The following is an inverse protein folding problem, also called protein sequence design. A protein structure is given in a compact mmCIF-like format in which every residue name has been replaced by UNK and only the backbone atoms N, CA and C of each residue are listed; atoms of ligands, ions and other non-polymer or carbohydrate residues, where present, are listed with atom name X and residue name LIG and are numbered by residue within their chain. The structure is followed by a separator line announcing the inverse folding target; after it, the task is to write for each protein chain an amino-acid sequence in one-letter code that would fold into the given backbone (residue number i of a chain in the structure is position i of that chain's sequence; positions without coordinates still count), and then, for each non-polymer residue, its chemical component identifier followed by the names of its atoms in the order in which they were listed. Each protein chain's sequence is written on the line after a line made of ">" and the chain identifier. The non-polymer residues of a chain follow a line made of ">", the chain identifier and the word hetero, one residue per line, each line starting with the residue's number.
data_IF_930682291783
#
_entry.id   IF_930682291783
#
_cell.length_a   1.000
_cell.length_b   1.000
_cell.length_c   1.000
_cell.angle_alpha   90.00
_cell.angle_beta   90.00
_cell.angle_gamma   90.00
#
_symmetry.space_group_name_H-M   'P 1'
#
loop_
_entity.id
_entity.type
_entity.pdbx_description
1 polymer ?
#
# COMPACT_ATOMS: atom_id res chain seq x y z
N UNK A 1 -14.17 -27.29 -23.75
CA UNK A 1 -14.27 -25.80 -22.46
C UNK A 1 -14.54 -24.43 -22.29
N UNK A 2 -15.63 -24.09 -22.50
CA UNK A 2 -16.22 -22.86 -23.09
C UNK A 2 -16.12 -21.95 -21.93
N UNK A 3 -14.76 -21.17 -21.93
CA UNK A 3 -14.45 -20.42 -21.43
C UNK A 3 -15.34 -19.17 -21.31
N UNK A 4 -16.69 -19.29 -20.20
CA UNK A 4 -17.53 -18.17 -20.24
C UNK A 4 -16.48 -16.59 -19.00
N UNK A 5 -15.89 -16.14 -19.98
CA UNK A 5 -15.73 -15.03 -19.27
C UNK A 5 -16.67 -14.27 -18.10
N UNK A 6 -16.40 -14.55 -16.51
CA UNK A 6 -16.98 -13.62 -15.58
C UNK A 6 -17.15 -12.37 -16.06
N UNK A 7 -18.55 -11.88 -16.21
CA UNK A 7 -18.45 -10.24 -16.33
C UNK A 7 -17.54 -9.33 -15.10
N UNK A 8 -17.35 -9.85 -14.29
CA UNK A 8 -16.78 -8.99 -12.95
C UNK A 8 -14.80 -8.86 -13.45
N UNK A 9 -14.49 -9.45 -14.71
CA UNK A 9 -13.01 -9.53 -14.83
C UNK A 9 -12.89 -8.13 -16.09
N UNK A 10 -13.93 -8.08 -16.38
CA UNK A 10 -14.28 -7.11 -17.82
C UNK A 10 -15.13 -5.31 -16.44
N UNK A 11 -15.42 -5.14 -15.61
CA UNK A 11 -15.73 -4.07 -14.77
C UNK A 11 -14.66 -2.73 -15.25
N UNK A 12 -15.47 -2.16 -15.17
CA UNK A 12 -14.50 -0.69 -15.88
C UNK A 12 -13.22 -0.52 -14.18
N UNK A 13 -13.20 -0.57 -13.25
CA UNK A 13 -12.39 -0.21 -12.38
C UNK A 13 -11.27 -1.56 -12.57
N UNK A 14 -11.82 -2.56 -12.67
CA UNK A 14 -11.12 -3.97 -12.92
C UNK A 14 -10.04 -3.97 -14.37
N UNK A 15 -10.69 -2.78 -14.92
CA UNK A 15 -9.52 -2.92 -16.03
C UNK A 15 -8.47 -1.91 -15.86
N UNK A 16 -9.07 -0.19 -15.19
CA UNK A 16 -8.48 0.20 -14.85
C UNK A 16 -6.65 -0.39 -13.91
N UNK A 17 -7.36 -1.05 -13.17
CA UNK A 17 -6.35 -2.09 -12.11
C UNK A 17 -5.51 -2.55 -13.14
N UNK A 18 -5.84 -3.45 -13.99
CA UNK A 18 -4.80 -4.03 -14.93
C UNK A 18 -3.93 -3.19 -15.53
N UNK A 19 -4.39 -2.38 -15.81
CA UNK A 19 -3.45 -1.06 -16.59
C UNK A 19 -2.38 -0.55 -15.36
N UNK A 20 -2.75 -0.38 -14.18
CA UNK A 20 -1.65 0.28 -13.09
C UNK A 20 -0.92 -1.14 -12.88
N UNK A 21 -0.87 -2.81 -13.15
CA UNK A 21 0.05 -3.60 -13.18
C UNK A 21 1.18 -3.15 -13.91
N UNK A 22 0.35 -2.85 -15.26
CA UNK A 22 1.50 -2.31 -16.44
C UNK A 22 2.22 -1.34 -16.29
N UNK A 23 1.52 -0.12 -15.73
CA UNK A 23 2.40 0.74 -15.40
C UNK A 23 3.39 0.60 -14.15
N UNK A 24 3.26 -0.20 -12.97
CA UNK A 24 4.13 -0.59 -12.41
C UNK A 24 5.09 -1.38 -13.03
N UNK A 25 4.56 -1.83 -13.56
CA UNK A 25 6.34 -3.16 -14.49
C UNK A 25 6.61 -2.16 -15.13
N UNK A 26 6.32 -1.12 -16.08
CA UNK A 26 6.97 -0.26 -16.68
C UNK A 26 7.80 0.43 -15.73
N UNK A 27 7.18 0.62 -14.54
CA UNK A 27 8.15 1.52 -13.62
C UNK A 27 9.52 0.70 -12.95
N UNK A 28 9.27 -0.96 -12.42
CA UNK A 28 9.81 -1.61 -11.98
C UNK A 28 11.03 -1.48 -13.05
N UNK A 29 10.47 -2.07 -14.35
CA UNK A 29 12.07 -1.63 -15.38
C UNK A 29 12.67 -1.05 -15.85
N UNK A 30 12.55 0.54 -15.22
CA UNK A 30 12.61 1.55 -15.61
C UNK A 30 13.74 2.21 -14.35
N UNK A 31 13.37 1.59 -13.41
CA UNK A 31 13.80 1.73 -11.71
C UNK A 31 15.56 2.19 -11.67
N UNK A 32 16.27 0.78 -12.63
CA UNK A 32 17.70 0.80 -12.34
C UNK A 32 18.76 1.92 -13.15
N UNK A 33 17.55 2.22 -14.51
CA UNK A 33 18.63 3.02 -15.08
C UNK A 33 18.42 4.59 -15.66
N UNK A 34 16.54 4.72 -15.17
CA UNK A 34 16.18 5.66 -15.83
C UNK A 34 14.97 6.12 -15.26
N UNK A 35 15.43 7.05 -14.10
CA UNK A 35 14.97 7.43 -12.85
C UNK A 35 13.43 8.04 -12.96
N UNK A 36 13.85 9.45 -14.21
CA UNK A 36 12.68 9.64 -14.68
C UNK A 36 10.58 9.37 -15.37
N UNK A 37 11.96 8.15 -16.20
CA UNK A 37 10.59 7.32 -17.12
C UNK A 37 9.89 6.35 -15.54
N UNK A 38 10.73 5.96 -14.85
CA UNK A 38 10.40 5.33 -13.78
C UNK A 38 9.00 5.73 -12.60
N UNK A 39 9.77 6.98 -12.39
CA UNK A 39 9.09 7.96 -11.58
C UNK A 39 7.34 8.69 -12.41
N UNK A 40 7.26 8.84 -13.65
CA UNK A 40 6.55 9.23 -14.13
C UNK A 40 5.72 7.95 -14.35
N UNK A 41 6.21 6.52 -14.59
CA UNK A 41 5.33 5.51 -14.49
C UNK A 41 5.01 5.35 -13.21
N UNK A 42 5.30 5.29 -12.23
CA UNK A 42 5.09 5.06 -10.71
C UNK A 42 3.78 5.83 -10.44
N UNK A 43 3.95 7.05 -10.42
CA UNK A 43 2.74 8.10 -10.42
C UNK A 43 1.88 8.18 -11.54
N UNK A 44 1.67 7.34 -12.48
CA UNK A 44 0.73 7.03 -13.27
C UNK A 44 -0.30 6.13 -12.41
N UNK A 45 0.68 4.80 -12.49
CA UNK A 45 -0.27 3.34 -11.56
C UNK A 45 -0.76 4.29 -9.80
N UNK A 46 -0.41 4.60 -9.22
CA UNK A 46 -0.61 5.56 -7.68
C UNK A 46 -2.04 7.04 -8.19
N UNK A 47 -1.62 7.14 -9.42
CA UNK A 47 -3.04 7.95 -9.93
C UNK A 47 -3.88 7.38 -10.55
N UNK A 48 -3.68 6.39 -10.97
CA UNK A 48 -5.25 5.62 -11.04
C UNK A 48 -6.03 4.75 -10.55
N UNK A 49 -5.30 4.99 -9.20
CA UNK A 49 -5.69 4.18 -8.02
C UNK A 49 -7.08 4.96 -7.36
N UNK A 50 -6.58 6.30 -7.55
CA UNK A 50 -8.40 6.88 -6.89
C UNK A 50 -9.10 6.82 -8.00
N UNK A 51 -8.85 7.07 -9.49
CA UNK A 51 -9.54 6.66 -10.32
C UNK A 51 -10.43 5.20 -10.58
N UNK A 52 -10.01 4.15 -10.48
CA UNK A 52 -11.20 2.94 -10.24
C UNK A 52 -11.75 3.11 -8.88
N UNK A 53 -11.44 3.27 -7.72
CA UNK A 53 -12.28 3.34 -7.02
C UNK A 53 -13.62 4.18 -7.11
N UNK A 54 -13.24 5.87 -7.76
CA UNK A 54 -14.17 6.80 -8.37
C UNK A 54 -15.57 5.53 -9.54
N UNK A 55 -14.89 5.01 -10.34
CA UNK A 55 -15.49 4.29 -10.82
C UNK A 55 -16.33 3.20 -10.85
N UNK A 56 -15.55 2.71 -9.49
CA UNK A 56 -16.42 1.86 -8.60
C UNK A 56 -17.87 1.70 -8.16
N UNK A 57 -17.79 3.02 -7.62
CA UNK A 57 -18.88 4.08 -7.08
C UNK A 57 -19.99 4.37 -8.07
N UNK A 58 -19.06 5.16 -9.11
CA UNK A 58 -20.31 5.95 -10.03
C UNK A 58 -21.29 4.57 -10.66
N UNK A 59 -20.26 3.80 -11.29
CA UNK A 59 -20.99 2.50 -12.11
C UNK A 59 -21.88 1.45 -10.98
N UNK A 60 -21.78 1.63 -10.02
CA UNK A 60 -22.18 0.10 -9.02
C UNK A 60 -21.30 -0.94 -9.42
N UNK A 61 -20.13 -0.98 -9.79
CA UNK A 61 -19.00 -1.65 -10.07
C UNK A 61 -18.17 -2.65 -9.21
N UNK A 62 -19.01 -2.42 -7.60
CA UNK A 62 -17.75 -2.44 -6.77
C UNK A 62 -17.47 -4.47 -6.64
N UNK A 63 -16.60 -4.94 -5.93
CA UNK A 63 -16.28 -6.52 -5.95
C UNK A 63 -15.60 -6.88 -5.12
N UNK A 64 -15.54 -7.89 -4.71
CA UNK A 64 -14.40 -8.11 -3.62
C UNK A 64 -13.60 -8.66 -4.45
N UNK A 65 -13.54 -8.72 -5.85
CA UNK A 65 -12.23 -9.59 -6.60
C UNK A 65 -11.47 -7.69 -7.03
N UNK A 66 -12.61 -7.34 -7.57
CA UNK A 66 -11.36 -5.38 -7.74
C UNK A 66 -11.44 -5.30 -6.50
N UNK A 67 -11.96 -5.28 -5.11
CA UNK A 67 -11.43 -5.28 -3.76
C UNK A 67 -9.99 -5.28 -3.59
N UNK A 68 -9.60 -6.89 -3.89
CA UNK A 68 -8.62 -7.22 -3.79
C UNK A 68 -7.25 -7.63 -4.57
N UNK A 69 -7.98 -7.07 -5.81
CA UNK A 69 -6.96 -6.36 -6.87
C UNK A 69 -6.08 -5.37 -6.31
N UNK A 70 -6.93 -4.14 -5.94
CA UNK A 70 -6.58 -2.57 -5.86
C UNK A 70 -5.62 -2.56 -4.86
N UNK A 71 -5.95 -3.47 -3.73
CA UNK A 71 -4.87 -3.62 -2.68
C UNK A 71 -4.06 -4.27 -2.69
N UNK A 72 -3.88 -5.50 -3.72
CA UNK A 72 -2.45 -6.34 -3.82
C UNK A 72 -1.88 -5.30 -4.95
N UNK A 73 -2.04 -4.48 -6.18
CA UNK A 73 -1.62 -4.13 -6.45
C UNK A 73 -0.78 -2.52 -6.04
N UNK A 74 -1.25 -2.21 -5.15
CA UNK A 74 -0.71 -0.93 -4.30
C UNK A 74 0.85 -1.63 -3.76
N UNK A 75 0.28 -3.19 -3.10
CA UNK A 75 1.34 -3.53 -2.45
C UNK A 75 2.71 -3.74 -3.29
N UNK A 76 2.32 -4.37 -4.09
CA UNK A 76 3.38 -4.88 -5.12
C UNK A 76 4.09 -3.59 -5.86
N UNK A 77 3.07 -2.55 -6.27
CA UNK A 77 3.99 -1.44 -6.15
C UNK A 77 5.22 -0.77 -5.68
N UNK A 78 4.61 -0.58 -4.30
CA UNK A 78 5.44 0.20 -2.88
C UNK A 78 6.30 -1.87 -2.73
N UNK A 79 6.50 -2.39 -2.56
CA UNK A 79 7.31 -3.49 -3.07
C UNK A 79 8.37 -3.17 -3.91
N UNK A 80 7.75 -3.17 -4.88
CA UNK A 80 9.09 -2.50 -6.01
C UNK A 80 9.75 -1.97 -5.71
N UNK A 81 9.31 -0.55 -5.35
CA UNK A 81 9.89 0.59 -5.07
C UNK A 81 11.15 0.40 -3.63
N UNK A 82 10.80 -0.46 -2.76
CA UNK A 82 11.26 -1.04 -1.59
C UNK A 82 12.77 -1.77 -2.22
N UNK A 83 11.96 -3.01 -3.11
CA UNK A 83 13.57 -4.01 -3.50
C UNK A 83 14.35 -2.78 -4.51
N UNK A 84 14.00 -1.54 -5.07
CA UNK A 84 15.30 -1.07 -5.62
C UNK A 84 15.80 -0.28 -4.77
N UNK A 85 15.13 0.16 -3.29
CA UNK A 85 15.98 0.75 -2.42
C UNK A 85 17.25 -0.41 -1.91
N UNK A 86 16.96 -1.10 -1.81
CA UNK A 86 17.48 -2.40 -1.50
C UNK A 86 18.83 -2.65 -1.90
N UNK A 87 18.55 -2.21 -3.48
CA UNK A 87 20.19 -2.14 -4.37
C UNK A 87 20.66 -1.19 -4.18
N UNK A 88 20.24 0.48 -4.10
CA UNK A 88 20.87 1.51 -3.88
C UNK A 88 21.42 1.70 -2.66
N UNK A 89 20.67 1.16 -1.28
CA UNK A 89 21.13 1.65 -0.14
C UNK A 89 21.58 0.28 0.35
N UNK A 90 22.26 -0.41 0.11
CA UNK A 90 22.44 -1.95 0.71
C UNK A 90 22.81 -2.12 2.05
N UNK A 91 23.69 -0.55 2.77
CA UNK A 91 23.44 -0.50 4.40
C UNK A 91 22.03 -0.47 5.03
N UNK A 92 21.07 -0.25 4.70
CA UNK A 92 19.86 0.34 4.82
C UNK A 92 19.19 -1.45 4.53
N UNK A 93 19.48 -2.22 4.13
CA UNK A 93 18.54 -3.32 3.33
C UNK A 93 17.77 -3.78 4.54
N UNK A 94 18.30 -4.30 5.88
CA UNK A 94 17.48 -4.96 6.49
C UNK A 94 16.12 -3.76 7.00
N UNK A 95 16.48 -2.63 7.18
CA UNK A 95 14.85 -1.96 7.22
C UNK A 95 14.18 -1.62 6.10
N UNK A 96 14.52 -1.52 5.10
CA UNK A 96 13.78 -1.94 4.26
C UNK A 96 13.03 -3.08 3.52
N UNK A 97 13.74 -4.09 4.06
CA UNK A 97 13.24 -5.50 4.19
C UNK A 97 12.15 -5.53 4.97
N UNK A 98 12.38 -5.45 6.32
CA UNK A 98 11.39 -5.06 7.73
C UNK A 98 10.15 -4.01 7.66
N UNK A 99 10.17 -2.67 6.77
CA UNK A 99 9.08 -2.18 5.80
C UNK A 99 8.28 -2.64 4.99
N UNK A 100 8.92 -3.50 4.07
CA UNK A 100 8.17 -3.99 3.16
C UNK A 100 7.34 -5.34 3.80
N UNK A 101 7.88 -6.13 4.59
CA UNK A 101 7.40 -7.02 5.13
C UNK A 101 6.38 -7.06 6.23
N UNK A 102 6.37 -6.17 6.78
CA UNK A 102 5.37 -5.22 8.00
C UNK A 102 4.30 -4.89 7.01
N UNK A 103 4.46 -4.24 5.80
CA UNK A 103 3.57 -3.74 5.14
C UNK A 103 2.26 -4.82 4.42
N UNK A 104 2.91 -5.56 3.62
CA UNK A 104 2.25 -6.60 3.45
C UNK A 104 1.88 -7.65 4.65
N UNK A 105 2.38 -8.22 5.27
CA UNK A 105 1.58 -8.97 6.45
C UNK A 105 0.90 -8.08 7.09
N UNK A 106 0.69 -7.01 7.47
CA UNK A 106 -0.50 -6.50 8.35
C UNK A 106 -1.32 -6.19 7.45
N UNK A 107 -1.83 -5.65 6.15
CA UNK A 107 -2.90 -5.75 5.32
C UNK A 107 -3.18 -7.03 4.49
N UNK A 108 -2.08 -8.25 4.26
CA UNK A 108 -2.88 -9.42 4.16
C UNK A 108 -3.59 -9.98 5.43
N UNK A 109 -3.06 -9.75 6.76
CA UNK A 109 -3.55 -10.54 7.81
C UNK A 109 -4.98 -9.43 8.01
N UNK A 110 -4.92 -8.41 8.03
CA UNK A 110 -6.23 -7.18 8.07
C UNK A 110 -7.38 -7.79 6.86
N UNK A 111 -6.76 -8.12 5.95
CA UNK A 111 -7.88 -7.91 4.50
C UNK A 111 -8.87 -9.69 5.01
N UNK A 112 -7.47 -11.01 4.98
CA UNK A 112 -8.08 -11.75 5.46
C UNK A 112 -9.56 -12.02 6.89
N UNK A 113 -8.80 -11.01 8.28
CA UNK A 113 -9.59 -10.72 9.31
C UNK A 113 -11.63 -10.07 8.89
N UNK A 114 -11.47 -9.30 8.09
CA UNK A 114 -12.30 -8.37 7.70
C UNK A 114 -13.13 -9.53 6.63
N UNK A 115 -12.56 -10.12 5.84
CA UNK A 115 -13.15 -11.19 5.24
C UNK A 115 -13.93 -12.41 5.86
N UNK A 116 -13.42 -12.71 7.02
CA UNK A 116 -13.97 -13.79 7.99
C UNK A 116 -15.06 -13.25 8.57
N UNK A 117 -14.96 -12.18 9.65
CA UNK A 117 -15.80 -11.56 10.09
C UNK A 117 -16.97 -10.98 9.84
N UNK A 118 -16.84 -10.74 8.31
CA UNK A 118 -17.74 -9.85 7.76
C UNK A 118 -18.54 -8.74 7.81
N UNK A 119 -17.50 -8.01 8.55
CA UNK A 119 -17.77 -6.80 8.96
C UNK A 119 -16.92 -5.98 7.86
N UNK A 120 -17.63 -5.35 7.60
CA UNK A 120 -17.26 -4.38 5.67
C UNK A 120 -16.68 -3.29 6.26
N UNK A 121 -16.45 -2.56 7.13
CA UNK A 121 -15.84 -1.06 7.59
C UNK A 121 -15.09 -1.15 8.83
N UNK A 122 -13.90 -0.76 8.86
CA UNK A 122 -12.76 -0.62 10.18
C UNK A 122 -13.43 0.29 11.02
N UNK A 123 -14.85 0.25 11.45
CA UNK A 123 -15.74 1.53 12.48
C UNK A 123 -15.90 0.64 13.86
N UNK A 124 -15.26 -0.68 14.31
CA UNK A 124 -14.39 -1.41 15.12
C UNK A 124 -13.69 -1.96 16.05
N UNK A 125 -12.41 -1.42 15.58
CA UNK A 125 -11.01 -1.79 16.02
C UNK A 125 -11.03 -0.81 17.40
N UNK A 126 -11.64 -1.71 18.84
CA UNK A 126 -10.81 -1.31 19.72
C UNK A 126 -10.01 -0.52 20.00
N UNK A 127 -8.89 -0.84 19.23
CA UNK A 127 -7.43 0.59 19.88
C UNK A 127 -8.16 1.85 18.88
N UNK A 128 -7.82 2.72 20.09
CA UNK A 128 -8.34 3.61 19.51
C UNK A 128 -7.04 4.64 18.36
N UNK A 129 -6.00 4.42 18.24
CA UNK A 129 -5.28 4.86 17.62
C UNK A 129 -5.70 4.73 16.27
N UNK A 130 -5.62 2.86 16.04
CA UNK A 130 -6.30 2.77 14.52
C UNK A 130 -8.02 2.98 14.14
N UNK A 131 -8.28 3.24 15.16
CA UNK A 131 -9.72 4.18 14.85
C UNK A 131 -10.13 5.39 14.68
N UNK A 132 -9.40 6.26 14.88
CA UNK A 132 -8.53 7.80 14.53
C UNK A 132 -8.07 7.75 12.79
N UNK A 133 -7.21 6.50 12.65
CA UNK A 133 -5.98 6.55 11.33
C UNK A 133 -7.38 6.24 10.22
N UNK A 134 -8.39 5.25 10.61
CA UNK A 134 -9.71 5.06 9.75
C UNK A 134 -10.45 5.49 9.39
N UNK A 135 -10.48 6.20 11.08
CA UNK A 135 -12.29 7.32 10.48
C UNK A 135 -11.73 8.85 9.80
N UNK A 136 -10.26 9.44 10.03
CA UNK A 136 -10.08 10.49 9.02
C UNK A 136 -9.34 10.49 7.80
N UNK A 137 -10.16 10.18 7.20
CA UNK A 137 -10.18 10.53 5.67
C UNK A 137 -8.82 11.29 5.22
N UNK A 138 -8.85 12.30 5.72
CA UNK A 138 -7.85 13.33 5.22
C UNK A 138 -5.81 12.68 6.37
N UNK A 139 -5.98 12.15 7.02
CA UNK A 139 -4.88 11.87 8.17
C UNK A 139 -4.33 10.55 7.49
N UNK A 140 -5.79 9.14 7.20
CA UNK A 140 -5.17 8.26 6.33
C UNK A 140 -4.57 8.50 5.19
N UNK A 141 -5.18 9.35 3.98
CA UNK A 141 -4.30 10.31 3.12
C UNK A 141 -3.05 10.83 3.19
N UNK A 142 -3.16 12.17 4.09
CA UNK A 142 -1.74 12.32 4.40
C UNK A 142 -0.20 11.02 4.63
N UNK A 143 -0.91 10.28 5.66
CA UNK A 143 -0.15 8.89 6.05
C UNK A 143 0.27 8.67 4.86
N UNK A 144 -0.25 7.88 4.15
CA UNK A 144 -0.07 7.20 3.08
C UNK A 144 0.81 8.09 2.03
N UNK A 145 0.40 9.29 1.71
CA UNK A 145 1.14 10.09 0.33
C UNK A 145 2.31 10.51 0.84
N UNK A 146 2.46 10.70 2.13
CA UNK A 146 3.79 10.89 3.44
C UNK A 146 4.76 9.82 2.83
N UNK A 147 3.91 8.21 3.22
CA UNK A 147 4.67 7.29 3.07
C UNK A 147 5.57 7.02 1.82
N UNK A 148 4.75 7.32 1.05
CA UNK A 148 5.11 6.98 -1.00
C UNK A 148 5.88 8.23 -0.96
N UNK A 149 5.71 9.17 -0.64
CA UNK A 149 6.87 10.69 -1.23
C UNK A 149 7.85 10.37 -0.25
N UNK A 150 8.06 9.75 0.89
CA UNK A 150 9.77 9.42 1.62
C UNK A 150 10.01 8.36 0.82
N UNK A 151 9.97 7.04 0.32
CA UNK A 151 10.41 6.24 -0.22
C UNK A 151 10.81 7.06 -1.81
N UNK A 152 9.76 7.43 -2.12
CA UNK A 152 10.09 8.00 -3.85
C UNK A 152 11.37 9.19 -3.50
N UNK A 153 11.65 10.04 -2.86
CA UNK A 153 12.79 11.02 -2.68
C UNK A 153 13.79 10.22 -2.47
N UNK A 154 13.87 9.36 -1.99
CA UNK A 154 15.03 8.47 -1.22
C UNK A 154 15.44 7.83 -2.72
N UNK A 155 14.39 7.05 -3.54
CA UNK A 155 14.57 6.60 -4.84
C UNK A 155 15.35 8.32 -6.05
N UNK A 156 14.82 8.82 -5.49
CA UNK A 156 14.97 10.36 -6.68
C UNK A 156 16.40 10.81 -5.92
N UNK A 157 16.71 10.48 -4.76
CA UNK A 157 17.97 11.02 -4.36
C UNK A 157 18.82 10.26 -4.83
N UNK A 158 18.99 8.89 -4.48
CA UNK A 158 19.97 8.15 -5.49
C UNK A 158 20.75 8.73 -6.54
N UNK A 159 20.05 9.37 -7.82
CA UNK A 159 20.24 9.47 -9.25
C UNK A 159 20.35 11.03 -8.85
N UNK A 160 19.54 12.06 -8.25
CA UNK A 160 19.77 13.12 -8.30
C UNK A 160 19.67 13.94 -6.96
N UNK A 161 20.58 14.39 -6.51
CA UNK A 161 20.52 14.58 -5.01
C UNK A 161 20.31 16.24 -5.00
N UNK A 162 19.49 17.02 -5.92
CA UNK A 162 19.23 18.32 -5.87
C UNK A 162 20.29 19.34 -6.02
N UNK A 163 19.89 20.83 -5.65
CA UNK A 163 21.33 21.86 -5.73
C UNK A 163 21.51 21.78 -4.21
N UNK A 164 22.86 21.91 -4.07
CA UNK A 164 23.47 21.90 -2.50
C UNK A 164 23.72 23.41 -2.10
N UNK A 165 23.37 23.43 -1.08
CA UNK A 165 23.46 24.42 -0.13
C UNK A 165 24.69 24.03 0.84
N UNK A 166 25.96 24.94 0.97
CA UNK A 166 26.75 24.33 2.25
C UNK A 166 26.52 23.18 3.03
N UNK A 167 26.73 22.44 2.13
CA UNK A 167 26.81 20.57 2.31
C UNK A 167 25.46 19.85 2.46
N UNK A 168 24.42 20.41 2.64
CA UNK A 168 23.21 20.32 2.61
C UNK A 168 22.43 20.18 1.00
N UNK A 169 22.18 18.43 0.73
CA UNK A 169 21.53 18.45 -0.97
C UNK A 169 19.64 18.33 -0.59
N UNK A 170 19.11 19.27 -1.50
CA UNK A 170 17.66 19.41 -1.04
C UNK A 170 16.98 18.19 -1.72
N UNK A 171 17.26 17.04 -1.72
CA UNK A 171 16.55 15.74 -1.68
C UNK A 171 16.49 15.24 -0.30
N UNK A 172 17.86 14.95 -0.13
CA UNK A 172 17.85 14.51 1.38
C UNK A 172 17.25 14.85 2.62
N UNK A 173 17.00 16.23 2.41
CA UNK A 173 16.87 16.95 2.93
C UNK A 173 15.21 17.31 3.42
N UNK A 174 14.41 17.21 1.94
CA UNK A 174 12.96 17.01 1.81
C UNK A 174 12.53 16.01 2.58
N UNK A 175 13.88 14.08 2.75
CA UNK A 175 12.98 13.00 2.89
C UNK A 175 13.20 12.95 3.88
N UNK A 176 14.14 13.77 4.81
CA UNK A 176 14.28 14.03 6.42
C UNK A 176 13.21 14.94 6.87
N UNK A 177 12.56 15.76 6.27
CA UNK A 177 11.42 16.11 6.75
C UNK A 177 10.09 15.44 6.96
N UNK A 178 10.38 14.49 5.98
CA UNK A 178 9.30 13.38 5.71
C UNK A 178 9.32 12.65 6.51
N UNK A 179 10.79 11.67 6.97
CA UNK A 179 10.89 10.59 7.71
C UNK A 179 9.64 9.96 8.47
N UNK A 180 9.78 11.34 9.36
CA UNK A 180 8.48 10.83 10.64
C UNK A 180 7.30 10.61 10.39
N UNK A 181 6.71 10.98 8.68
CA UNK A 181 5.60 10.07 8.66
C UNK A 181 5.81 8.93 8.24
N UNK A 182 6.65 8.23 7.52
CA UNK A 182 6.89 6.98 7.13
C UNK A 182 7.36 5.95 8.28
N UNK A 183 7.92 6.79 9.28
CA UNK A 183 8.22 6.01 10.43
C UNK A 183 6.91 5.62 11.18
N UNK A 184 5.99 7.06 11.61
CA UNK A 184 4.79 6.38 12.01
C UNK A 184 3.76 5.51 10.83
N UNK A 185 3.34 5.95 9.76
CA UNK A 185 3.23 4.56 8.96
C UNK A 185 3.50 3.43 9.37
N UNK A 186 4.62 3.38 9.47
CA UNK A 186 5.31 1.45 10.06
C UNK A 186 4.97 1.07 11.15
N UNK A 187 4.94 2.13 11.96
CA UNK A 187 4.75 1.79 13.43
C UNK A 187 3.07 1.68 13.34
N UNK A 188 2.29 1.97 12.85
CA UNK A 188 0.82 2.11 12.75
C UNK A 188 0.77 0.75 11.96
N UNK A 189 1.64 0.41 11.00
CA UNK A 189 1.54 -0.87 10.55
C UNK A 189 1.10 -2.33 10.87
N UNK A 190 2.78 -2.06 11.82
CA UNK A 190 2.70 -3.10 13.29
C UNK A 190 1.57 -3.33 14.08
N UNK A 191 0.92 -2.17 14.44
CA UNK A 191 -0.41 -2.08 15.33
C UNK A 191 -1.10 -2.96 14.66
N UNK A 192 -1.45 -2.34 13.29
CA UNK A 192 -2.71 -2.90 12.51
C UNK A 192 -2.22 -4.51 12.60
N UNK A 193 -1.10 -5.16 12.53
CA UNK A 193 -0.71 -6.48 12.11
C UNK A 193 -1.41 -7.66 13.59
N UNK A 194 -0.97 -6.47 14.98
CA UNK A 194 -0.96 -6.86 16.16
C UNK A 194 -2.98 -6.80 16.29
N UNK A 195 -3.56 -6.01 15.73
CA UNK A 195 -5.19 -6.42 15.93
C UNK A 195 -5.55 -6.91 15.34
N UNK A 196 -5.07 -7.20 13.80
CA UNK A 196 -5.84 -8.31 13.23
C UNK A 196 -5.57 -9.54 13.91
N UNK A 197 -4.44 -9.76 13.89
CA UNK A 197 -4.34 -11.49 14.48
C UNK A 197 -5.04 -11.54 15.57
N UNK A 198 -5.32 -10.46 16.70
CA UNK A 198 -5.81 -10.76 17.93
C UNK A 198 -8.06 -10.68 17.58
N UNK A 199 -7.73 -10.15 16.36
CA UNK A 199 -9.09 -10.29 16.23
C UNK A 199 -9.43 -11.79 15.39
N UNK A 200 -8.31 -11.95 14.63
CA UNK A 200 -8.42 -13.65 14.37
C UNK A 200 -8.69 -14.26 14.99
N UNK A 201 -7.76 -14.37 16.53
CA UNK A 201 -8.27 -15.43 17.40
C UNK A 201 -9.51 -15.26 18.03
N UNK A 202 -9.71 -14.45 18.25
CA UNK A 202 -11.03 -13.82 19.00
C UNK A 202 -12.67 -14.45 18.14
N UNK A 203 -12.23 -14.16 16.43
CA UNK A 203 -13.33 -14.81 15.88
C UNK A 203 -12.77 -16.55 16.22
N UNK A 204 -12.12 -16.84 16.17
CA UNK A 204 -11.80 -18.66 16.08
C UNK A 204 -12.18 -19.55 17.40
N UNK A 205 -12.15 -18.58 18.48
CA UNK A 205 -12.56 -18.90 20.14
C UNK A 205 -14.18 -18.71 19.86
N UNK A 206 -14.61 -17.80 19.31
CA UNK A 206 -16.08 -17.51 19.13
C UNK A 206 -17.16 -18.55 18.32
N UNK A 207 -16.16 -19.45 17.52
CA UNK A 207 -16.52 -20.21 16.31
C UNK A 207 -16.63 -21.67 17.43
N UNK A 208 -15.37 -22.08 18.25
CA UNK A 208 -15.61 -23.12 18.82
C UNK A 208 -16.01 -23.24 20.61
N UNK A 209 -16.52 -21.77 20.70
CA UNK A 209 -17.59 -22.13 21.84
C UNK A 209 -19.10 -22.25 21.11
N UNK A 210 -19.03 -21.67 19.98
CA UNK A 210 -20.48 -22.31 19.12
C UNK A 210 -20.35 -23.35 18.66
N UNK A 211 -19.63 -24.37 18.44
CA UNK A 211 -19.59 -25.70 18.13
C UNK A 211 -19.75 -26.25 19.77
N UNK A 212 -19.65 -25.86 21.05
CA UNK A 212 -19.85 -26.88 22.14
C UNK A 212 -21.13 -26.50 22.37
N UNK A 213 -22.10 -25.40 21.82
CA UNK A 213 -23.22 -25.63 22.23
C UNK A 213 -24.36 -26.49 21.29
#
# INVERSE_FOLDING_TARGET
>A
MDFQLNPVYLFYPNLIGYLRIVFALFSFAAMPTRPVAASIWYFLSAFLDAFDGYLARKYNQSSRFGAMLDQLTDRCTFLGLIMALCHFYPSCIFVFQFVGIIDIASHWLHLHAGDLTGKLTHKESKNPLLNYYYTSKPFLFAMCFGNEAFYGLLYISHFWPGPSLYLINFMPLLALIVFPVAAVKSAISLVHLVTSAQTLASHDLDNLNRRQK
#
